data_IF_073945837677
#
_entry.id   IF_073945837677
#
_cell.length_a   1.000
_cell.length_b   1.000
_cell.length_c   1.000
_cell.angle_alpha   90.00
_cell.angle_beta   90.00
_cell.angle_gamma   90.00
#
_symmetry.space_group_name_H-M   'P 1'
#
loop_
_entity.id
_entity.type
_entity.pdbx_description
1 polymer ?
#
# COMPACT_ATOMS: atom_id res chain seq x y z
N UNK A 1 8.18 28.47 -12.53
CA UNK A 1 8.60 27.57 -13.05
C UNK A 1 9.63 26.86 -11.59
N UNK A 2 9.44 25.46 -11.24
CA UNK A 2 10.66 25.34 -10.71
C UNK A 2 10.72 23.98 -11.51
N UNK A 3 12.26 24.19 -11.97
CA UNK A 3 13.21 22.94 -12.58
C UNK A 3 13.01 21.70 -12.14
N UNK A 4 11.92 20.58 -12.46
CA UNK A 4 12.32 19.15 -11.65
C UNK A 4 13.75 18.77 -12.35
N UNK A 5 14.56 18.60 -10.97
CA UNK A 5 15.83 17.95 -11.31
C UNK A 5 15.35 16.85 -12.31
N UNK A 6 17.06 16.80 -12.87
CA UNK A 6 16.73 15.76 -13.83
C UNK A 6 17.94 14.79 -13.16
N UNK A 7 17.62 14.36 -12.12
CA UNK A 7 18.35 13.39 -10.87
C UNK A 7 17.66 12.26 -11.09
N UNK A 8 19.17 11.22 -11.31
CA UNK A 8 18.05 9.81 -10.88
C UNK A 8 18.02 9.51 -9.55
N UNK A 9 16.80 8.79 -8.79
CA UNK A 9 16.70 8.07 -7.56
C UNK A 9 17.90 7.57 -7.10
N UNK A 10 18.07 7.94 -5.94
CA UNK A 10 19.28 7.74 -5.29
C UNK A 10 18.86 6.32 -4.60
N UNK A 11 19.76 5.39 -4.24
CA UNK A 11 19.30 4.17 -4.02
C UNK A 11 20.16 3.90 -2.49
N UNK A 12 19.32 3.16 -1.56
CA UNK A 12 20.58 3.08 -0.19
C UNK A 12 19.71 1.60 0.29
N UNK A 13 20.45 0.82 0.55
CA UNK A 13 20.38 -0.20 1.12
C UNK A 13 19.27 -0.26 2.03
N UNK A 14 18.38 -1.51 2.61
CA UNK A 14 17.48 -1.25 3.41
C UNK A 14 18.01 -1.06 4.80
N UNK A 15 17.95 -0.26 5.74
CA UNK A 15 18.53 -0.69 6.88
C UNK A 15 17.92 1.00 8.04
N UNK A 16 18.29 1.39 9.08
CA UNK A 16 17.82 2.49 9.78
C UNK A 16 18.35 4.11 9.50
N UNK A 17 19.29 3.86 8.82
CA UNK A 17 20.10 5.04 8.05
C UNK A 17 18.56 5.54 6.85
N UNK A 18 18.72 4.36 5.78
CA UNK A 18 17.85 4.54 4.35
C UNK A 18 16.21 5.01 5.10
N UNK A 19 15.80 4.73 5.94
CA UNK A 19 14.32 4.53 6.71
C UNK A 19 14.52 5.92 7.25
N UNK A 20 15.43 6.42 7.95
CA UNK A 20 15.41 7.56 8.90
C UNK A 20 15.56 9.00 7.38
N UNK A 21 16.34 8.91 6.40
CA UNK A 21 16.63 9.25 5.49
C UNK A 21 14.71 9.54 4.49
N UNK A 22 14.16 8.18 4.24
CA UNK A 22 13.10 7.90 3.47
C UNK A 22 12.07 8.98 4.57
N UNK A 23 11.87 9.06 5.49
CA UNK A 23 11.28 9.61 6.82
C UNK A 23 11.35 11.25 6.12
N UNK A 24 12.43 11.67 6.41
CA UNK A 24 12.69 12.94 6.18
C UNK A 24 12.35 13.51 4.62
N UNK A 25 12.78 12.36 4.13
CA UNK A 25 12.05 12.82 2.21
C UNK A 25 10.71 13.19 2.30
N UNK A 26 10.04 11.82 2.50
CA UNK A 26 8.44 11.96 3.15
C UNK A 26 7.65 13.24 3.71
N UNK A 27 8.57 13.31 4.71
CA UNK A 27 7.80 14.72 5.27
C UNK A 27 7.99 15.73 4.61
N UNK A 28 9.56 16.55 4.00
CA UNK A 28 9.51 17.10 2.63
C UNK A 28 8.50 17.08 1.38
N UNK A 29 8.04 15.66 1.43
CA UNK A 29 6.48 15.49 0.47
C UNK A 29 7.43 15.53 -0.96
N UNK A 30 8.64 14.33 -0.76
CA UNK A 30 8.93 13.38 -1.33
C UNK A 30 8.29 12.35 -1.99
N UNK A 31 8.08 11.58 -2.95
CA UNK A 31 7.80 10.20 -2.78
C UNK A 31 9.42 9.20 -2.38
N UNK A 32 9.02 8.71 -1.97
CA UNK A 32 10.33 7.46 -1.88
C UNK A 32 9.52 6.03 -2.29
N UNK A 33 10.37 5.24 -3.25
CA UNK A 33 10.36 3.77 -3.24
C UNK A 33 10.76 3.04 -2.19
N UNK A 34 9.90 1.90 -1.65
CA UNK A 34 9.91 1.47 -0.58
C UNK A 34 9.77 -0.30 -0.94
N UNK A 35 10.76 -1.09 -0.26
CA UNK A 35 9.92 -2.60 -0.94
C UNK A 35 9.45 -3.13 0.28
N UNK A 36 8.56 -4.04 -0.34
CA UNK A 36 6.97 -4.75 0.62
C UNK A 36 7.54 -6.37 0.41
N UNK A 37 6.72 -7.24 1.22
CA UNK A 37 6.42 -8.74 0.75
C UNK A 37 6.05 -9.65 -0.38
N UNK A 38 5.25 -8.01 -1.33
CA UNK A 38 4.82 -8.46 -2.42
C UNK A 38 5.69 -7.63 -3.82
N UNK A 39 5.62 -6.64 -3.55
CA UNK A 39 5.93 -5.70 -5.31
C UNK A 39 6.71 -4.60 -4.54
N UNK A 40 7.47 -3.99 -4.64
CA UNK A 40 8.53 -2.56 -4.58
C UNK A 40 6.50 -1.80 -4.47
N UNK A 41 6.72 -0.88 -3.57
CA UNK A 41 5.56 0.09 -3.69
C UNK A 41 6.23 1.63 -3.49
N UNK A 42 5.48 2.86 -4.43
CA UNK A 42 5.73 4.43 -4.19
C UNK A 42 5.06 4.64 -3.03
N UNK A 43 5.38 5.65 -2.14
CA UNK A 43 4.76 6.49 -0.87
C UNK A 43 4.65 7.68 -0.84
N UNK A 44 3.73 8.17 -0.20
CA UNK A 44 4.20 9.47 -0.15
C UNK A 44 3.54 9.63 1.65
N UNK A 45 3.64 11.20 2.44
CA UNK A 45 3.19 11.33 3.14
C UNK A 45 1.94 11.69 3.42
N UNK A 46 0.72 10.94 4.26
CA UNK A 46 -0.71 11.22 3.87
C UNK A 46 -1.07 13.04 4.20
N UNK A 47 -0.38 13.44 5.23
CA UNK A 47 -0.17 14.92 5.75
C UNK A 47 -0.27 16.24 5.14
N UNK A 48 0.50 15.57 3.42
CA UNK A 48 0.41 16.32 2.36
C UNK A 48 0.14 16.30 1.29
N UNK A 49 -1.36 17.06 1.21
CA UNK A 49 -1.87 17.27 -0.33
C UNK A 49 -1.11 17.00 -1.57
N UNK A 50 -0.16 18.05 -1.45
CA UNK A 50 0.73 17.99 -2.88
C UNK A 50 1.55 16.63 -2.67
N UNK A 51 1.60 15.93 -1.65
CA UNK A 51 2.62 14.70 -2.09
C UNK A 51 1.63 13.47 -2.41
N UNK A 52 0.13 13.39 -2.64
CA UNK A 52 -0.85 12.83 -2.67
C UNK A 52 -0.92 12.93 -4.71
N UNK A 53 -0.79 14.40 -4.61
CA UNK A 53 -0.92 14.28 -6.29
C UNK A 53 0.31 14.22 -7.16
N UNK A 54 1.59 14.21 -6.45
CA UNK A 54 2.33 13.97 -6.99
C UNK A 54 2.87 12.52 -6.69
N UNK A 55 2.28 11.50 -6.25
CA UNK A 55 2.28 9.85 -6.03
C UNK A 55 1.57 9.96 -7.12
N UNK A 56 0.13 10.11 -7.43
CA UNK A 56 -0.75 9.60 -8.96
C UNK A 56 0.09 10.07 -9.92
N UNK A 57 0.65 11.55 -10.12
CA UNK A 57 1.96 11.99 -10.91
C UNK A 57 2.52 10.89 -11.47
N UNK A 58 3.99 10.48 -10.59
CA UNK A 58 4.80 9.49 -10.61
C UNK A 58 4.20 8.53 -11.62
N UNK A 59 2.97 7.75 -11.65
CA UNK A 59 2.48 6.67 -12.23
C UNK A 59 1.57 6.83 -13.24
N UNK A 60 1.44 8.13 -13.32
CA UNK A 60 0.28 8.81 -14.10
C UNK A 60 -0.87 7.79 -14.25
N UNK A 61 -1.14 8.06 -12.82
CA UNK A 61 -1.97 6.92 -12.19
C UNK A 61 -3.80 7.65 -12.69
N UNK A 62 -4.56 7.38 -13.19
CA UNK A 62 -6.31 7.50 -12.80
C UNK A 62 -6.35 8.05 -11.91
N UNK A 63 -7.55 9.25 -11.51
CA UNK A 63 -7.69 9.14 -10.11
C UNK A 63 -9.25 8.54 -10.02
N UNK A 64 -9.68 7.67 -10.78
CA UNK A 64 -10.68 6.53 -10.47
C UNK A 64 -9.80 5.45 -10.24
N UNK A 65 -8.73 5.33 -10.18
CA UNK A 65 -7.87 3.90 -9.15
C UNK A 65 -7.49 4.08 -7.56
N UNK A 66 -8.10 3.59 -6.88
CA UNK A 66 -7.90 3.89 -5.15
C UNK A 66 -6.56 3.52 -4.79
N UNK A 67 -6.06 4.01 -3.55
CA UNK A 67 -4.72 4.02 -3.82
C UNK A 67 -5.03 3.22 -2.12
N UNK A 68 -4.29 2.24 -1.65
CA UNK A 68 -4.39 1.21 -0.71
C UNK A 68 -3.05 2.20 0.54
N UNK A 69 -3.88 2.32 1.94
CA UNK A 69 -2.74 2.45 3.01
C UNK A 69 -1.87 1.91 3.60
N UNK A 70 -0.89 1.16 3.50
CA UNK A 70 0.22 0.75 4.40
C UNK A 70 0.47 1.03 5.81
N UNK A 71 0.45 0.16 6.47
CA UNK A 71 0.34 0.39 8.42
C UNK A 71 1.25 -0.24 8.69
N UNK A 72 1.51 0.43 10.47
CA UNK A 72 2.80 -0.37 10.89
C UNK A 72 2.38 -1.42 11.59
N UNK A 73 0.82 -1.36 12.32
CA UNK A 73 -0.07 -2.54 12.62
C UNK A 73 -1.19 -2.72 12.62
N UNK A 74 -2.34 -3.29 13.15
CA UNK A 74 -3.44 -3.81 12.69
C UNK A 74 -4.05 -2.90 13.54
N UNK A 75 -3.54 -2.01 14.93
CA UNK A 75 -4.29 -1.44 15.50
C UNK A 75 -4.48 0.37 14.79
N UNK A 76 -4.34 0.36 13.77
CA UNK A 76 -4.05 1.32 12.73
C UNK A 76 -5.12 1.67 12.20
N UNK A 77 -6.05 0.52 11.47
CA UNK A 77 -6.99 -0.03 11.19
C UNK A 77 -8.15 0.33 11.18
N UNK A 78 -8.39 0.69 12.65
CA UNK A 78 -9.66 0.98 13.44
C UNK A 78 -9.57 2.71 13.21
N UNK A 79 -8.59 3.16 13.33
CA UNK A 79 -8.44 4.74 13.44
C UNK A 79 -9.12 4.99 12.21
N UNK A 80 -8.80 4.55 11.03
CA UNK A 80 -9.52 5.20 9.55
C UNK A 80 -10.64 4.33 8.64
N UNK A 81 -10.75 2.86 9.27
CA UNK A 81 -11.69 2.51 9.18
C UNK A 81 -12.30 1.72 9.84
N UNK A 82 -14.02 1.27 9.43
CA UNK A 82 -14.78 0.33 10.66
C UNK A 82 -13.95 -1.26 10.46
N UNK A 83 -13.85 -1.25 11.38
CA UNK A 83 -13.74 -2.94 11.47
C UNK A 83 -14.16 -4.29 11.93
N UNK A 84 -15.60 -4.78 10.88
CA UNK A 84 -16.29 -5.82 11.41
C UNK A 84 -15.83 -7.14 11.66
N UNK A 85 -17.00 -7.88 11.60
CA UNK A 85 -16.01 -9.41 11.90
C UNK A 85 -14.93 -9.98 10.86
N UNK A 86 -15.63 -9.66 9.97
CA UNK A 86 -14.58 -10.25 9.03
C UNK A 86 -13.59 -9.75 8.69
N UNK A 87 -13.01 -8.46 8.62
CA UNK A 87 -12.11 -7.92 8.28
C UNK A 87 -10.98 -8.51 9.53
N UNK A 88 -11.61 -8.24 11.16
CA UNK A 88 -10.87 -8.50 12.66
C UNK A 88 -10.60 -10.12 11.80
N UNK A 89 -11.21 -11.18 11.60
CA UNK A 89 -10.68 -12.37 11.37
C UNK A 89 -9.82 -12.46 10.04
N UNK A 90 -9.58 -11.77 9.19
CA UNK A 90 -9.19 -11.86 7.86
C UNK A 90 -7.56 -10.83 8.24
N UNK A 91 -7.52 -9.75 9.06
CA UNK A 91 -6.29 -9.35 9.92
C UNK A 91 -5.44 -10.26 10.07
N UNK A 92 -6.65 -10.62 11.42
CA UNK A 92 -5.79 -11.71 12.50
C UNK A 92 -4.61 -12.92 11.80
N UNK A 93 -5.64 -13.33 10.86
CA UNK A 93 -5.25 -14.47 9.94
C UNK A 93 -3.88 -13.97 8.99
N UNK A 94 -4.05 -13.33 8.71
CA UNK A 94 -2.97 -12.56 6.80
C UNK A 94 -2.46 -11.59 7.11
N UNK A 95 -2.58 -10.72 8.26
CA UNK A 95 -1.80 -9.43 8.91
C UNK A 95 -0.57 -9.58 9.92
N UNK A 96 0.64 -9.67 9.90
CA UNK A 96 1.14 -8.90 8.48
C UNK A 96 1.82 -9.47 7.17
N UNK A 97 0.99 -8.83 6.08
CA UNK A 97 1.19 -10.13 4.75
C UNK A 97 0.29 -9.23 3.44
N UNK A 98 0.06 -10.47 2.55
CA UNK A 98 0.24 -10.06 1.19
C UNK A 98 -1.41 -9.76 0.94
N UNK A 99 -2.32 -9.18 2.02
CA UNK A 99 -3.97 -8.76 2.15
C UNK A 99 -3.79 -7.71 2.45
N UNK A 100 -4.64 -6.76 1.13
CA UNK A 100 -5.30 -5.43 1.50
C UNK A 100 -6.56 -6.02 2.02
N UNK A 101 -7.21 -4.89 3.07
CA UNK A 101 -8.86 -4.95 3.21
C UNK A 101 -9.29 -3.52 2.88
N UNK A 102 -10.61 -3.72 1.98
CA UNK A 102 -11.01 -2.84 1.92
C UNK A 102 -12.36 -2.70 3.02
N UNK A 103 -12.38 -1.44 3.61
CA UNK A 103 -13.13 -1.19 4.82
C UNK A 103 -14.07 -0.09 4.67
N UNK A 104 -15.91 0.00 4.78
CA UNK A 104 -16.11 1.43 5.20
C UNK A 104 -15.29 2.38 5.34
N UNK A 105 -14.81 3.78 5.18
CA UNK A 105 -14.03 4.61 5.76
C UNK A 105 -15.17 5.06 7.21
N UNK A 106 -13.98 5.49 8.32
CA UNK A 106 -14.88 6.37 9.36
C UNK A 106 -15.03 7.66 9.15
N UNK A 107 -16.42 8.35 9.67
CA UNK A 107 -16.78 9.36 8.92
C UNK A 107 -15.60 11.05 9.52
N UNK A 108 -15.03 10.53 10.43
CA UNK A 108 -13.74 11.30 11.82
C UNK A 108 -12.74 10.79 10.60
N UNK A 109 -12.30 10.07 10.05
CA UNK A 109 -11.60 9.93 9.48
C UNK A 109 -10.70 11.37 8.23
N UNK A 110 -9.55 11.61 8.12
CA UNK A 110 -9.13 12.72 7.56
C UNK A 110 -8.76 11.90 6.45
N UNK A 111 -9.39 11.84 5.35
CA UNK A 111 -8.35 11.14 3.98
C UNK A 111 -9.00 12.11 2.58
N UNK A 112 -7.99 12.52 1.96
CA UNK A 112 -8.45 12.68 0.80
C UNK A 112 -9.37 11.78 -0.14
N UNK A 113 -10.38 12.28 -1.02
CA UNK A 113 -11.18 11.15 -1.54
C UNK A 113 -10.52 10.92 -2.48
N UNK A 114 -9.78 11.05 -3.27
CA UNK A 114 -8.83 10.80 -4.39
C UNK A 114 -8.03 9.33 -3.91
N UNK A 115 -7.81 9.39 -3.00
CA UNK A 115 -6.83 7.53 -2.47
C UNK A 115 -8.63 6.45 -2.21
N UNK A 116 -9.15 7.19 -2.42
CA UNK A 116 -10.01 5.98 -2.67
C UNK A 116 -11.52 6.31 -3.74
N UNK A 117 -10.74 6.93 -4.64
CA UNK A 117 -11.37 7.08 -6.39
C UNK A 117 -12.74 7.79 -6.24
N UNK A 118 -13.01 8.62 -4.75
CA UNK A 118 -14.43 8.97 -4.37
C UNK A 118 -15.47 7.65 -3.62
N UNK A 119 -15.23 7.16 -2.97
CA UNK A 119 -16.05 5.94 -2.38
C UNK A 119 -15.65 6.09 -0.74
N UNK A 120 -17.06 6.00 -0.14
CA UNK A 120 -16.40 5.95 1.17
C UNK A 120 -16.02 4.61 1.97
N UNK A 121 -15.35 4.26 1.24
CA UNK A 121 -14.04 3.22 1.59
C UNK A 121 -12.82 3.45 1.36
N UNK A 122 -12.29 2.66 2.25
CA UNK A 122 -10.68 3.16 2.56
C UNK A 122 -9.99 1.70 2.79
N UNK A 123 -8.33 1.27 1.33
CA UNK A 123 -7.97 -0.01 1.29
C UNK A 123 -6.90 -0.29 2.27
N UNK A 124 -6.65 -0.60 3.23
CA UNK A 124 -5.52 -0.97 3.98
C UNK A 124 -4.71 -2.27 3.93
N UNK A 125 -3.17 -2.08 4.60
CA UNK A 125 -2.74 -3.62 4.77
C UNK A 125 -1.63 -3.48 5.70
N UNK A 126 -1.10 -4.58 6.52
CA UNK A 126 -0.20 -4.86 7.02
C UNK A 126 0.84 -4.87 6.51
N UNK A 127 1.86 -4.31 5.57
CA UNK A 127 2.69 -5.40 4.85
C UNK A 127 4.34 -6.02 5.81
N UNK A 128 3.92 -7.22 5.55
CA UNK A 128 4.97 -8.57 5.94
C UNK A 128 6.71 -8.02 5.86
N UNK A 129 6.88 -6.43 5.90
CA UNK A 129 8.15 -6.32 5.50
C UNK A 129 8.07 -4.71 6.45
N UNK A 130 9.92 -5.05 7.67
CA UNK A 130 10.20 -3.79 8.32
C UNK A 130 10.32 -2.64 7.56
N UNK A 131 10.30 -2.30 6.61
CA UNK A 131 11.31 -0.60 6.08
C UNK A 131 9.69 0.20 6.02
N UNK A 132 8.23 -0.55 5.24
CA UNK A 132 7.42 0.05 5.16
C UNK A 132 6.60 0.39 6.77
N UNK A 133 6.51 -0.49 7.60
CA UNK A 133 6.15 -0.88 9.02
C UNK A 133 7.16 0.53 9.56
N UNK A 134 8.12 0.86 9.52
CA UNK A 134 8.92 1.49 10.59
C UNK A 134 8.66 3.09 9.75
N UNK A 135 8.33 3.30 8.83
CA UNK A 135 7.99 4.18 8.36
C UNK A 135 7.22 5.09 8.79
N UNK A 136 5.38 3.61 8.55
CA UNK A 136 4.14 3.93 9.00
C UNK A 136 4.35 4.14 10.44
N UNK A 137 5.06 3.86 11.30
CA UNK A 137 5.06 4.22 12.83
C UNK A 137 5.31 5.22 12.86
N UNK A 138 6.08 6.26 11.86
CA UNK A 138 6.17 6.96 12.24
C UNK A 138 5.68 8.86 11.82
N UNK A 139 5.31 8.37 10.52
CA UNK A 139 4.61 9.35 9.61
C UNK A 139 2.99 8.78 9.54
N UNK A 140 2.52 7.65 10.47
CA UNK A 140 1.13 7.39 9.86
C UNK A 140 0.89 6.60 8.85
N UNK A 141 -0.11 6.06 8.54
CA UNK A 141 -0.74 5.26 7.56
C UNK A 141 0.23 5.72 5.87
N UNK A 142 0.73 4.96 4.93
CA UNK A 142 1.34 5.56 4.31
C UNK A 142 0.62 5.64 2.47
N UNK A 143 -0.18 6.30 1.75
CA UNK A 143 -0.29 5.69 0.76
C UNK A 143 0.56 5.71 -0.09
N UNK A 144 0.16 4.30 -0.71
CA UNK A 144 1.20 3.74 -1.30
C UNK A 144 0.91 3.02 -2.67
N UNK A 145 0.93 2.80 -3.99
CA UNK A 145 1.14 2.42 -4.72
C UNK A 145 1.69 1.57 -5.55
N UNK A 146 2.33 0.53 -6.05
CA UNK A 146 3.27 -0.46 -7.08
C UNK A 146 4.51 0.54 -7.89
N UNK A 147 5.31 0.59 -7.64
CA UNK A 147 6.61 1.30 -8.16
C UNK A 147 6.82 1.02 -9.42
N UNK A 148 5.65 0.74 -10.11
CA UNK A 148 5.89 0.42 -11.92
C UNK A 148 4.73 1.91 -12.73
N UNK A 149 5.10 1.71 -13.67
CA UNK A 149 3.58 3.03 -14.39
C UNK A 149 2.82 2.29 -14.28
N UNK A 150 1.59 3.11 -14.44
CA UNK A 150 0.10 2.42 -14.49
C UNK A 150 -0.03 1.43 -15.79
N UNK A 151 -0.23 0.69 -15.56
CA UNK A 151 -0.75 -0.79 -16.46
C UNK A 151 0.61 -1.66 -16.88
N UNK A 152 2.00 -1.08 -16.91
CA UNK A 152 3.19 -1.49 -16.86
C UNK A 152 3.51 -2.99 -15.79
N UNK A 153 4.33 -3.91 -15.85
CA UNK A 153 4.66 -4.93 -15.30
C UNK A 153 5.25 -4.20 -14.10
N UNK A 154 5.10 -4.77 -12.81
CA UNK A 154 6.13 -4.32 -11.29
C UNK A 154 7.62 -4.38 -11.75
N UNK A 155 8.24 -3.36 -11.15
CA UNK A 155 9.45 -3.55 -11.32
C UNK A 155 10.31 -4.52 -10.52
N UNK A 156 11.11 -5.33 -10.96
CA UNK A 156 11.60 -6.31 -10.05
C UNK A 156 12.33 -6.29 -8.55
N UNK A 157 13.87 -4.91 -9.41
CA UNK A 157 14.85 -4.85 -8.04
C UNK A 157 14.09 -2.94 -8.16
N UNK A 158 15.62 -2.53 -6.91
CA UNK A 158 15.81 -0.61 -6.76
C UNK A 158 16.09 -0.30 -7.91
N UNK A 159 17.13 -1.02 -8.77
CA UNK A 159 17.84 0.10 -10.07
C UNK A 159 17.14 0.20 -11.21
N UNK A 160 16.20 -1.18 -11.58
CA UNK A 160 15.26 -0.97 -12.20
C UNK A 160 13.55 0.10 -12.01
N UNK A 161 13.43 0.35 -10.80
CA UNK A 161 12.45 1.31 -9.85
C UNK A 161 13.18 2.57 -10.57
N UNK A 162 14.54 2.85 -9.76
CA UNK A 162 15.25 4.23 -10.42
C UNK A 162 15.30 4.17 -11.76
N UNK A 163 15.55 3.50 -12.80
CA UNK A 163 15.74 3.87 -14.34
C UNK A 163 14.28 4.09 -14.81
N UNK A 164 13.05 3.53 -14.39
CA UNK A 164 11.40 3.57 -14.83
C UNK A 164 10.87 4.79 -14.31
N UNK A 165 11.33 4.91 -12.83
CA UNK A 165 10.63 6.25 -11.97
C UNK A 165 11.84 7.68 -11.57
N UNK A 166 12.98 7.28 -11.45
CA UNK A 166 14.53 8.17 -11.11
C UNK A 166 13.67 9.72 -10.81
N UNK A 167 13.16 10.17 -12.13
CA UNK A 167 12.89 11.88 -12.08
C UNK A 167 11.65 12.09 -11.33
N UNK A 168 10.99 11.02 -10.74
CA UNK A 168 9.67 11.46 -9.70
C UNK A 168 9.83 10.62 -8.41
N UNK A 169 10.81 9.76 -8.06
CA UNK A 169 11.58 9.21 -6.69
C UNK A 169 12.57 10.11 -6.16
N UNK A 170 12.76 10.34 -5.38
CA UNK A 170 13.76 10.78 -4.80
C UNK A 170 14.93 9.61 -3.68
N UNK A 171 14.25 8.63 -3.42
CA UNK A 171 14.84 7.75 -2.67
C UNK A 171 14.46 6.02 -2.71
N UNK A 172 14.88 5.70 -3.32
CA UNK A 172 15.03 3.77 -3.19
C UNK A 172 15.66 3.16 -2.12
N UNK A 173 14.65 2.68 -1.47
CA UNK A 173 14.97 1.48 -0.11
C UNK A 173 15.27 0.58 -1.34
N UNK A 174 16.86 -0.26 -0.95
CA UNK A 174 16.86 -1.16 -1.41
C UNK A 174 16.56 -2.76 -0.40
N UNK A 175 15.36 -3.03 -0.91
CA UNK A 175 15.13 -4.34 0.45
C UNK A 175 15.72 -5.89 -0.76
N UNK A 176 16.72 -5.52 -1.90
CA UNK A 176 16.75 -6.54 -3.00
C UNK A 176 15.41 -7.34 -3.68
N UNK A 177 15.89 -8.22 -4.81
CA UNK A 177 14.93 -8.02 -5.80
C UNK A 177 13.84 -9.19 -5.13
N UNK A 178 12.38 -8.73 -5.60
CA UNK A 178 11.21 -8.76 -5.30
C UNK A 178 11.36 -10.56 -5.67
N UNK A 179 11.14 -11.55 -4.50
CA UNK A 179 10.78 -12.82 -5.13
C UNK A 179 10.26 -13.30 -6.16
N UNK A 180 9.74 -12.32 -6.48
CA UNK A 180 8.48 -12.45 -7.90
C UNK A 180 7.68 -13.26 -7.16
N UNK A 181 5.85 -12.77 -7.64
CA UNK A 181 4.53 -12.96 -6.77
C UNK A 181 3.84 -12.15 -7.31
N UNK A 182 2.12 -12.34 -7.19
CA UNK A 182 1.17 -11.29 -7.52
C UNK A 182 1.42 -10.23 -6.31
N UNK A 183 0.65 -9.19 -6.60
CA UNK A 183 0.54 -8.29 -5.40
C UNK A 183 -0.22 -8.68 -4.59
N UNK A 184 -0.60 -7.77 -3.30
CA UNK A 184 -1.30 -8.68 -2.28
C UNK A 184 -2.96 -8.67 -3.00
N UNK A 185 -3.61 -9.66 -2.15
CA UNK A 185 -4.73 -10.35 -2.59
C UNK A 185 -6.01 -9.16 -1.99
N UNK A 186 -6.85 -8.11 -2.83
CA UNK A 186 -7.80 -7.48 -2.47
C UNK A 186 -9.64 -7.76 -1.81
N UNK A 187 -9.61 -7.98 -0.66
CA UNK A 187 -10.95 -8.32 -0.25
C UNK A 187 -11.52 -6.89 0.33
N UNK A 188 -13.00 -6.82 -0.56
CA UNK A 188 -14.11 -6.10 -0.09
C UNK A 188 -14.99 -6.47 1.57
N UNK A 189 -14.82 -6.43 2.54
CA UNK A 189 -15.59 -5.91 3.95
C UNK A 189 -16.15 -5.02 3.85
N UNK A 190 -16.66 -3.80 2.49
CA UNK A 190 -17.87 -3.25 2.70
C UNK A 190 -19.61 -3.52 2.99
N UNK A 191 -19.48 -4.46 2.26
CA UNK A 191 -20.39 -5.88 2.15
C UNK A 191 -20.91 -7.04 2.81
N UNK A 192 -22.01 -7.09 3.16
CA UNK A 192 -22.52 -8.05 4.19
C UNK A 192 -21.83 -9.73 3.92
N UNK A 193 -20.94 -9.67 2.82
CA UNK A 193 -20.89 -10.86 2.45
C UNK A 193 -19.38 -10.73 1.84
N UNK A 194 -18.28 -10.56 2.13
CA UNK A 194 -16.92 -10.44 1.71
C UNK A 194 -16.61 -11.22 0.20
N UNK A 195 -16.23 -10.38 -0.46
CA UNK A 195 -15.65 -10.49 -1.63
C UNK A 195 -14.57 -10.55 -2.39
N UNK A 196 -13.67 -11.71 -3.23
CA UNK A 196 -12.45 -11.05 -3.62
C UNK A 196 -12.22 -10.06 -4.99
N UNK A 197 -11.88 -8.99 -4.63
CA UNK A 197 -12.04 -7.87 -5.64
C UNK A 197 -10.69 -8.00 -7.26
N UNK A 198 -9.39 -8.73 -5.99
CA UNK A 198 -8.18 -8.84 -6.51
C UNK A 198 -7.49 -10.31 -6.13
N UNK A 199 -7.74 -11.10 -6.94
CA UNK A 199 -6.73 -12.39 -6.42
C UNK A 199 -5.00 -11.79 -6.39
N UNK A 200 -4.50 -12.00 -5.43
CA UNK A 200 -3.26 -11.72 -5.44
C UNK A 200 -2.55 -12.99 -4.54
N UNK A 201 -1.47 -12.37 -3.81
CA UNK A 201 -0.40 -13.41 -2.67
C UNK A 201 -1.51 -14.45 -1.65
N UNK A 202 -2.59 -14.32 -1.69
CA UNK A 202 -2.85 -15.15 -0.67
C UNK A 202 -4.53 -15.58 -1.83
N UNK A 203 -4.31 -17.10 -1.92
CA UNK A 203 -5.29 -17.50 -2.73
C UNK A 203 -6.87 -17.57 -2.22
N UNK A 204 -7.96 -17.50 -2.86
CA UNK A 204 -9.04 -17.45 -2.06
C UNK A 204 -9.34 -18.53 -1.42
N UNK A 205 -9.00 -19.66 -1.85
CA UNK A 205 -9.91 -20.78 -1.01
C UNK A 205 -8.73 -20.84 0.47
N UNK A 206 -7.52 -20.23 1.34
CA UNK A 206 -7.18 -19.73 2.02
C UNK A 206 -8.10 -18.87 2.66
N UNK A 207 -8.75 -17.74 2.55
CA UNK A 207 -9.39 -16.37 2.31
C UNK A 207 -10.94 -17.32 3.51
N UNK A 208 -11.48 -18.47 1.82
CA UNK A 208 -12.66 -19.08 2.32
C UNK A 208 -12.51 -19.34 3.63
N UNK A 209 -11.72 -20.86 4.18
CA UNK A 209 -11.04 -21.55 5.26
C UNK A 209 -11.25 -20.32 6.35
N UNK A 210 -10.44 -19.48 5.96
CA UNK A 210 -10.55 -18.22 7.53
C UNK A 210 -11.78 -17.99 7.79
N UNK A 211 -12.57 -17.40 6.68
CA UNK A 211 -14.31 -17.14 7.19
C UNK A 211 -15.02 -18.16 7.63
N UNK A 212 -14.47 -19.32 7.15
CA UNK A 212 -15.55 -20.59 7.00
C UNK A 212 -15.52 -20.89 8.65
N UNK A 213 -14.32 -21.04 8.97
CA UNK A 213 -14.00 -21.29 10.12
C UNK A 213 -14.64 -20.66 11.43
N UNK A 214 -14.23 -18.99 11.04
CA UNK A 214 -15.03 -18.33 12.00
C UNK A 214 -16.62 -18.22 11.76
N UNK A 215 -17.01 -19.05 11.19
CA UNK A 215 -18.48 -19.00 10.20
C UNK A 215 -19.11 -18.08 10.18
N UNK A 216 -18.18 -17.10 9.34
CA UNK A 216 -18.94 -16.17 8.93
C UNK A 216 -19.03 -16.13 7.35
N UNK A 217 -20.58 -15.98 6.42
CA UNK A 217 -20.96 -16.23 5.22
C UNK A 217 -19.77 -15.02 4.37
N UNK A 218 -19.58 -15.84 3.44
CA UNK A 218 -19.01 -14.80 2.63
C UNK A 218 -19.26 -15.36 0.52
N UNK A 219 -19.31 -14.46 0.16
CA UNK A 219 -19.10 -14.78 -1.46
C UNK A 219 -17.72 -15.14 -2.16
N UNK A 220 -17.06 -15.94 -1.47
CA UNK A 220 -15.54 -15.99 -2.16
C UNK A 220 -15.23 -17.85 -2.69
N UNK A 221 -15.17 -17.64 -3.73
CA UNK A 221 -15.22 -19.43 -4.26
C UNK A 221 -14.08 -19.40 -3.97
N UNK A 222 -13.33 -20.69 -3.60
CA UNK A 222 -12.72 -21.53 -3.64
C UNK A 222 -11.99 -21.68 -5.15
N UNK A 223 -11.29 -21.19 -6.37
CA UNK A 223 -10.77 -22.20 -7.65
C UNK A 223 -9.34 -21.96 -7.38
#
# INVERSE_FOLDING_TARGET
MSTAGSGSARILPDGDDARAEAIALLRAGAIVAIPTDTVYGIAADLALPDAIERLFAAKRRPPDKAVALLLADADQAGVLGIVGPAARVLAARFWPGGMTLVLPRRPDARLPDVLAAGAPTVGLRVPDHPAPRALAAELGPLPTTSANLSGQPDARDAAEIAALLGGAVALVIDGGPIRGGPASTVVDCTVERPVVRRVGAIPPARIAEALDAAGIAHDIEGS
#
